data_IF_450863498364
#
_entry.id   IF_450863498364
#
_cell.length_a   1.000
_cell.length_b   1.000
_cell.length_c   1.000
_cell.angle_alpha   90.00
_cell.angle_beta   90.00
_cell.angle_gamma   90.00
#
_symmetry.space_group_name_H-M   'P 1'
#
loop_
_entity.id
_entity.type
_entity.pdbx_description
1 polymer ?
#
# COMPACT_ATOMS: atom_id res chain seq x y z
N UNK A 1 -12.57 5.55 1.99
CA UNK A 1 -12.11 5.83 3.44
C UNK A 1 -10.65 6.33 3.20
N UNK A 2 -10.04 7.43 4.03
CA UNK A 2 -8.90 7.77 3.53
C UNK A 2 -7.60 7.06 3.83
N UNK A 3 -6.65 6.71 3.96
CA UNK A 3 -5.50 6.00 3.81
C UNK A 3 -4.29 7.26 4.21
N UNK A 4 -3.78 7.23 5.06
CA UNK A 4 -2.06 7.78 5.95
C UNK A 4 -0.75 7.08 5.96
N UNK A 5 0.15 7.90 5.97
CA UNK A 5 1.25 7.33 6.35
C UNK A 5 1.24 6.94 7.60
N UNK A 6 1.68 6.02 8.16
CA UNK A 6 1.22 5.20 9.35
C UNK A 6 0.08 4.09 9.12
N UNK A 7 -0.81 4.16 8.24
CA UNK A 7 -1.71 3.23 8.24
C UNK A 7 -1.42 1.70 7.91
N UNK A 8 -1.69 0.98 8.72
CA UNK A 8 -1.84 -0.46 8.66
C UNK A 8 -2.53 -0.95 7.37
N UNK A 9 -2.45 -1.95 6.58
CA UNK A 9 -2.69 -2.59 5.18
C UNK A 9 -2.34 -3.77 5.22
N UNK A 10 -3.69 -4.53 4.80
CA UNK A 10 -3.42 -5.55 4.30
C UNK A 10 -3.02 -5.32 2.43
N UNK A 11 -1.67 -5.94 2.03
CA UNK A 11 -1.79 -5.83 0.53
C UNK A 11 -1.84 -7.66 -0.02
N UNK A 12 -2.48 -7.79 -1.11
CA UNK A 12 -2.62 -8.97 -1.58
C UNK A 12 -1.80 -9.08 -2.79
N UNK A 13 -0.66 -9.64 -3.02
CA UNK A 13 0.25 -10.04 -3.93
C UNK A 13 -0.33 -10.27 -5.19
N UNK A 14 0.11 -9.58 -6.61
CA UNK A 14 -0.45 -9.77 -7.58
C UNK A 14 -0.01 -11.02 -8.48
N UNK A 15 1.52 -11.60 -8.15
CA UNK A 15 2.00 -12.85 -8.37
C UNK A 15 1.67 -13.81 -8.41
N UNK A 16 0.81 -13.64 -6.91
CA UNK A 16 0.89 -15.20 -6.48
C UNK A 16 -0.87 -15.40 -5.82
N UNK A 17 -1.47 -16.12 -6.36
CA UNK A 17 -3.30 -15.67 -6.05
C UNK A 17 -3.58 -16.71 -4.46
N UNK A 18 -4.05 -15.58 -3.65
CA UNK A 18 -4.32 -15.74 -2.09
C UNK A 18 -3.41 -15.41 -1.03
N UNK A 19 -2.17 -14.76 -1.66
CA UNK A 19 -1.25 -14.29 -0.84
C UNK A 19 -2.07 -13.41 -0.39
N UNK A 20 -1.70 -13.10 0.84
CA UNK A 20 -1.87 -11.88 2.07
C UNK A 20 -0.49 -11.23 2.77
N UNK A 21 0.15 -10.10 2.52
CA UNK A 21 0.82 -8.97 3.57
C UNK A 21 0.19 -8.35 4.06
N UNK A 22 0.94 -7.87 5.51
CA UNK A 22 0.25 -7.53 6.21
C UNK A 22 1.66 -6.14 6.42
N UNK A 23 1.65 -4.72 6.81
CA UNK A 23 2.50 -3.80 6.14
C UNK A 23 2.04 -2.40 6.76
N UNK A 24 2.97 -1.01 6.67
CA UNK A 24 2.65 -0.05 7.11
C UNK A 24 3.07 0.92 6.09
N UNK A 25 1.96 1.73 5.19
CA UNK A 25 2.05 2.81 4.62
C UNK A 25 3.21 3.96 5.17
N UNK A 26 4.02 3.80 4.73
CA UNK A 26 5.28 4.73 4.59
C UNK A 26 5.49 5.98 3.58
N UNK A 27 4.96 5.91 2.50
CA UNK A 27 4.99 7.24 1.66
C UNK A 27 3.79 7.08 0.82
N UNK A 28 3.47 8.50 0.51
CA UNK A 28 2.28 8.60 -0.79
C UNK A 28 2.26 9.46 -2.03
N UNK A 29 2.33 9.08 -3.12
CA UNK A 29 2.85 9.68 -4.16
C UNK A 29 1.57 10.11 -4.70
N UNK A 30 1.98 11.27 -5.19
CA UNK A 30 0.53 12.16 -5.57
C UNK A 30 1.08 12.93 -7.02
N UNK A 31 0.24 13.35 -7.32
CA UNK A 31 0.23 13.73 -8.82
C UNK A 31 0.52 15.76 -8.53
N UNK A 32 0.50 16.47 -9.33
CA UNK A 32 0.87 18.04 -9.85
C UNK A 32 -0.79 18.66 -9.14
N UNK A 33 -1.99 17.46 -9.34
CA UNK A 33 -3.13 17.97 -9.38
C UNK A 33 -3.78 17.41 -7.63
N UNK A 34 -2.56 17.05 -6.89
CA UNK A 34 -2.89 16.96 -5.85
C UNK A 34 -3.58 14.89 -5.82
N UNK A 35 -3.56 14.58 -6.56
CA UNK A 35 -4.51 12.67 -6.71
C UNK A 35 -3.05 11.80 -6.55
N UNK A 36 -3.61 10.98 -5.58
CA UNK A 36 -2.82 9.64 -4.84
C UNK A 36 -2.61 8.93 -6.11
N UNK A 37 -1.33 8.63 -6.33
CA UNK A 37 -1.26 7.77 -7.79
C UNK A 37 0.10 6.30 -7.27
N UNK A 38 -0.06 6.27 -6.01
CA UNK A 38 0.70 5.34 -5.64
C UNK A 38 0.78 5.45 -4.23
N UNK A 39 1.14 4.12 -3.42
CA UNK A 39 1.26 3.71 -2.07
C UNK A 39 2.72 3.24 -1.69
N UNK A 40 3.78 3.85 -0.64
CA UNK A 40 4.91 2.71 -0.48
C UNK A 40 4.59 2.22 0.70
N UNK A 41 4.44 0.57 0.82
CA UNK A 41 3.89 0.13 2.45
C UNK A 41 5.41 -0.82 2.78
N UNK A 42 5.90 -0.54 3.98
CA UNK A 42 6.71 -1.54 4.69
C UNK A 42 6.00 -2.67 5.30
N UNK A 43 6.23 -3.77 4.84
CA UNK A 43 5.76 -5.09 5.08
C UNK A 43 6.19 -5.86 6.16
N UNK A 44 5.93 -6.00 6.94
CA UNK A 44 6.62 -7.00 8.25
C UNK A 44 7.11 -7.65 7.67
N UNK A 45 7.80 -8.32 6.39
CA UNK A 45 8.93 -9.35 6.29
C UNK A 45 10.17 -8.29 5.82
N UNK A 46 9.80 -7.13 5.79
CA UNK A 46 10.95 -6.23 5.68
C UNK A 46 11.03 -5.63 4.28
N UNK A 47 10.57 -6.50 3.56
CA UNK A 47 10.41 -5.79 2.18
C UNK A 47 9.42 -4.27 2.16
N UNK A 48 9.62 -3.48 1.16
CA UNK A 48 9.57 -2.48 0.84
C UNK A 48 8.78 -2.76 -0.97
N UNK A 49 6.78 -2.60 -1.22
CA UNK A 49 6.11 -2.87 -2.12
C UNK A 49 5.87 -1.55 -2.32
N UNK A 50 5.66 -0.90 -3.85
CA UNK A 50 5.38 -0.12 -4.44
C UNK A 50 3.40 -0.97 -4.73
N UNK A 51 2.56 0.06 -4.34
CA UNK A 51 0.79 -0.36 -3.98
C UNK A 51 0.39 0.25 -5.11
N UNK A 52 -0.56 0.66 -6.21
CA UNK A 52 -1.04 1.33 -6.91
C UNK A 52 -2.39 1.35 -6.02
N UNK A 53 -3.62 2.16 -6.42
CA UNK A 53 -4.55 2.86 -5.09
C UNK A 53 -5.70 2.11 -5.50
N UNK A 54 -5.52 1.10 -6.51
CA UNK A 54 -7.00 0.19 -6.63
C UNK A 54 -7.00 -0.87 -6.26
N UNK A 55 -5.41 -1.48 -5.50
CA UNK A 55 -5.58 -2.79 -5.18
C UNK A 55 -4.66 -2.31 -3.39
N UNK A 56 -5.34 -1.08 -2.91
CA UNK A 56 -5.07 -1.04 -1.80
C UNK A 56 -6.33 -1.78 -0.90
N UNK A 57 -6.46 -2.49 0.17
CA UNK A 57 -7.83 -2.38 1.31
C UNK A 57 -7.06 -2.58 2.41
N UNK A 58 -7.83 -1.32 3.20
CA UNK A 58 -7.26 -0.99 4.72
C UNK A 58 -7.85 -2.31 6.24
N UNK A 59 -7.14 -2.61 6.69
CA UNK A 59 -7.34 -3.33 7.45
C UNK A 59 -7.52 -3.22 9.22
#
# INVERSE_FOLDING_TARGET
MVINIGDRIIYRDEDQDGVYFFGEIVDIWRNSRDKIIGYLAALNSGLYVRIEPNYLSVA
#
